data_IF_092989810784
#
_entry.id   IF_092989810784
#
_cell.length_a   1.000
_cell.length_b   1.000
_cell.length_c   1.000
_cell.angle_alpha   90.00
_cell.angle_beta   90.00
_cell.angle_gamma   90.00
#
_symmetry.space_group_name_H-M   'P 1'
#
loop_
_entity.id
_entity.type
_entity.pdbx_description
1 polymer ?
#
# COMPACT_ATOMS: atom_id res chain seq x y z
N UNK A 1 5.89 7.71 -10.42
CA UNK A 1 5.13 7.44 -9.39
C UNK A 1 6.28 6.26 -8.53
N UNK A 2 6.92 5.51 -7.33
CA UNK A 2 7.37 4.66 -6.90
C UNK A 2 6.76 4.03 -5.94
N UNK A 3 5.40 4.41 -5.57
CA UNK A 3 5.21 4.07 -4.36
C UNK A 3 4.21 2.42 -4.64
N UNK A 4 4.90 1.63 -3.73
CA UNK A 4 5.04 0.49 -3.25
C UNK A 4 6.23 0.03 -3.63
N UNK A 5 7.01 0.48 -4.27
CA UNK A 5 8.34 -0.42 -5.42
C UNK A 5 9.43 0.05 -4.39
N UNK A 6 9.44 0.94 -3.43
CA UNK A 6 10.53 1.47 -2.34
C UNK A 6 11.11 0.27 -1.64
N UNK A 7 12.44 0.23 -1.36
CA UNK A 7 12.73 -0.96 -0.69
C UNK A 7 12.44 -2.49 -1.30
N UNK A 8 12.00 -2.80 -2.10
CA UNK A 8 11.21 -3.80 -2.83
C UNK A 8 13.09 -4.81 -3.30
N UNK A 9 13.34 -3.66 -4.20
CA UNK A 9 14.39 -4.23 -5.01
C UNK A 9 15.88 -3.69 -4.40
N UNK A 10 17.07 -3.73 -4.71
CA UNK A 10 18.41 -3.46 -4.04
C UNK A 10 18.35 -2.02 -4.91
N UNK A 11 17.86 -2.08 -5.94
CA UNK A 11 18.17 -0.51 -6.86
C UNK A 11 16.78 0.05 -7.16
N UNK A 12 16.87 1.58 -6.95
CA UNK A 12 15.58 2.25 -7.40
C UNK A 12 15.42 2.34 -8.89
N UNK A 13 14.18 3.18 -9.47
CA UNK A 13 14.59 3.37 -10.85
C UNK A 13 15.00 4.49 -11.56
N UNK A 14 15.78 4.94 -10.97
CA UNK A 14 16.82 5.64 -10.85
C UNK A 14 18.24 5.45 -11.44
N UNK A 15 18.05 4.10 -10.80
CA UNK A 15 19.66 3.56 -11.57
C UNK A 15 19.34 2.42 -12.67
N UNK A 16 17.93 2.94 -13.25
CA UNK A 16 17.50 1.93 -14.67
C UNK A 16 17.07 3.51 -15.62
N UNK A 17 17.44 4.47 -15.44
CA UNK A 17 17.48 5.70 -16.10
C UNK A 17 16.57 6.57 -15.86
N UNK A 18 15.65 6.64 -15.14
CA UNK A 18 14.76 7.66 -14.68
C UNK A 18 15.27 8.63 -14.15
N UNK A 19 14.74 9.87 -14.77
CA UNK A 19 15.38 11.24 -14.19
C UNK A 19 15.01 11.99 -13.11
N UNK A 20 13.94 11.39 -12.14
CA UNK A 20 13.07 11.74 -11.00
C UNK A 20 12.45 10.64 -10.85
N UNK A 21 11.95 10.08 -9.49
CA UNK A 21 11.23 9.67 -8.76
C UNK A 21 10.69 10.08 -7.74
N UNK A 22 9.20 9.87 -7.79
CA UNK A 22 7.94 10.97 -6.26
C UNK A 22 7.54 9.29 -5.81
N UNK A 23 7.52 9.85 -4.11
CA UNK A 23 6.65 9.09 -3.81
C UNK A 23 5.90 9.41 -2.42
N UNK A 24 4.98 8.33 -1.35
CA UNK A 24 4.63 9.06 -0.32
C UNK A 24 5.62 8.69 0.62
N UNK A 25 5.75 9.43 1.78
CA UNK A 25 6.05 8.69 3.35
C UNK A 25 5.26 8.19 4.01
N UNK A 26 4.27 8.32 4.07
CA UNK A 26 3.01 7.58 4.79
C UNK A 26 2.95 5.60 3.79
N UNK A 27 3.82 5.54 3.28
CA UNK A 27 3.48 4.68 2.67
C UNK A 27 5.11 3.49 3.12
N UNK A 28 5.78 2.88 2.05
CA UNK A 28 6.64 2.19 2.29
C UNK A 28 8.00 2.78 3.46
N UNK A 29 8.41 4.01 2.47
CA UNK A 29 9.74 4.62 3.21
C UNK A 29 9.67 5.39 4.88
N UNK A 30 8.27 5.37 4.91
CA UNK A 30 7.60 5.53 6.35
C UNK A 30 7.56 4.64 7.04
N UNK A 31 7.81 3.54 6.76
CA UNK A 31 8.07 2.09 7.83
C UNK A 31 7.08 1.78 8.89
N UNK A 32 5.24 2.53 8.24
CA UNK A 32 4.51 3.08 9.67
C UNK A 32 4.53 3.42 10.57
N UNK A 33 5.85 4.72 10.66
CA UNK A 33 5.59 5.68 11.32
C UNK A 33 5.93 6.88 10.84
N UNK A 34 6.04 7.55 9.45
CA UNK A 34 5.71 8.77 9.43
C UNK A 34 4.16 9.24 9.47
N UNK A 35 3.62 10.33 9.51
CA UNK A 35 2.57 10.03 9.67
C UNK A 35 1.93 11.12 8.83
N UNK A 36 2.93 11.65 7.75
CA UNK A 36 2.40 12.46 6.64
C UNK A 36 4.21 12.58 5.75
N UNK A 37 3.61 13.50 4.54
CA UNK A 37 4.59 13.88 3.54
C UNK A 37 5.21 13.02 2.17
N UNK A 38 6.04 13.59 1.42
CA UNK A 38 6.09 12.78 0.22
C UNK A 38 7.52 13.00 -0.26
N UNK A 39 8.51 12.57 -1.19
CA UNK A 39 9.52 13.11 -1.50
C UNK A 39 9.75 12.90 -2.94
N UNK A 40 10.62 13.81 -3.36
CA UNK A 40 11.47 13.63 -4.79
C UNK A 40 12.70 13.30 -4.48
N UNK A 41 13.11 12.56 -5.62
CA UNK A 41 14.58 11.98 -5.37
C UNK A 41 14.85 11.62 -7.05
N UNK A 42 16.19 12.18 -7.14
CA UNK A 42 16.72 11.88 -8.58
C UNK A 42 18.08 12.56 -8.90
N UNK A 43 17.91 13.24 -10.07
CA UNK A 43 19.23 14.27 -10.77
C UNK A 43 18.60 15.43 -10.03
N UNK A 44 20.18 15.83 -9.57
CA UNK A 44 19.84 17.41 -9.00
C UNK A 44 18.85 18.03 -9.72
N UNK A 45 19.35 18.68 -11.06
CA UNK A 45 18.91 19.83 -11.73
C UNK A 45 16.85 19.79 -11.40
N UNK A 46 17.13 18.54 -11.60
CA UNK A 46 14.98 18.27 -11.83
C UNK A 46 14.84 18.36 -10.25
N UNK A 47 15.48 17.88 -9.03
CA UNK A 47 14.85 17.68 -7.63
C UNK A 47 15.08 19.31 -7.33
N UNK A 48 15.78 20.07 -8.00
CA UNK A 48 15.95 22.09 -7.75
C UNK A 48 15.23 22.53 -8.39
N UNK A 49 14.26 22.04 -9.07
CA UNK A 49 13.53 22.60 -10.21
C UNK A 49 11.97 22.97 -9.64
N UNK A 50 12.18 21.32 -9.07
CA UNK A 50 10.58 20.69 -8.22
C UNK A 50 10.79 21.46 -6.48
N UNK A 51 11.68 21.43 -6.02
CA UNK A 51 11.54 22.71 -4.89
C UNK A 51 11.58 23.86 -5.00
N UNK A 52 11.69 24.52 -5.74
CA UNK A 52 10.98 26.21 -6.13
C UNK A 52 9.78 26.15 -6.19
N UNK A 53 9.14 24.80 -7.03
CA UNK A 53 7.89 25.04 -7.25
C UNK A 53 7.16 24.63 -5.93
N UNK A 54 7.72 24.18 -5.05
CA UNK A 54 6.42 23.38 -3.97
C UNK A 54 7.17 24.03 -2.40
N UNK A 55 7.77 24.97 -2.38
CA UNK A 55 8.29 26.47 -1.26
C UNK A 55 7.34 27.78 -2.06
N UNK A 56 8.06 28.80 -1.45
CA UNK A 56 7.45 29.98 -1.33
C UNK A 56 8.42 30.16 -3.15
N UNK A 57 8.06 31.22 -3.03
CA UNK A 57 9.25 31.75 -4.70
C UNK A 57 10.59 32.27 -3.94
N UNK A 58 11.86 32.09 -4.04
CA UNK A 58 12.95 32.62 -3.92
C UNK A 58 13.68 31.36 -2.87
N UNK A 59 12.72 30.13 -1.96
CA UNK A 59 12.87 29.44 -0.65
C UNK A 59 13.36 28.49 -1.49
N UNK A 60 13.60 27.83 -2.49
CA UNK A 60 13.89 26.17 -3.39
C UNK A 60 13.79 25.64 -1.78
N UNK A 61 14.56 24.53 -1.87
CA UNK A 61 15.20 23.51 -0.63
C UNK A 61 15.16 23.81 0.42
N UNK A 62 15.75 25.46 0.85
CA UNK A 62 16.44 26.10 2.06
C UNK A 62 15.14 26.08 3.58
N UNK A 63 14.18 26.38 3.20
CA UNK A 63 12.88 26.02 4.16
C UNK A 63 11.91 24.73 3.37
N UNK A 64 11.26 23.93 4.42
CA UNK A 64 9.95 23.14 4.22
C UNK A 64 9.27 22.87 5.45
N UNK A 65 7.96 22.54 5.47
CA UNK A 65 6.92 22.31 6.36
C UNK A 65 7.33 20.87 6.85
N UNK A 66 8.13 20.27 8.12
CA UNK A 66 7.91 18.94 8.20
C UNK A 66 6.86 18.67 9.40
N UNK A 67 6.49 19.72 9.88
CA UNK A 67 5.51 19.77 10.69
C UNK A 67 5.81 19.37 12.06
N UNK A 68 7.14 19.10 12.17
CA UNK A 68 8.18 18.82 13.83
C UNK A 68 8.13 16.80 13.79
N UNK A 69 7.74 16.55 12.31
CA UNK A 69 7.97 15.03 12.00
C UNK A 69 9.12 14.96 11.80
N UNK A 70 9.97 15.30 11.79
CA UNK A 70 11.30 14.62 11.37
C UNK A 70 11.97 13.75 12.33
N UNK A 71 11.36 13.39 13.19
CA UNK A 71 12.31 12.11 14.01
C UNK A 71 11.31 10.92 13.20
N UNK A 72 10.09 11.33 13.52
CA UNK A 72 9.43 9.92 12.73
C UNK A 72 9.63 9.43 11.37
N UNK A 73 10.12 10.49 10.33
CA UNK A 73 10.04 9.99 9.19
C UNK A 73 11.52 10.10 9.00
N UNK A 74 12.35 9.92 10.07
CA UNK A 74 13.81 9.30 9.91
C UNK A 74 13.77 7.80 10.43
N UNK A 75 12.95 7.68 11.75
CA UNK A 75 12.73 6.58 11.91
C UNK A 75 12.12 5.65 11.24
N UNK A 76 11.18 5.95 10.27
CA UNK A 76 11.00 5.32 9.52
C UNK A 76 11.03 4.99 8.63
N UNK A 77 11.87 5.61 8.14
CA UNK A 77 13.03 5.53 7.05
C UNK A 77 14.06 4.12 7.24
N UNK A 78 14.44 4.34 8.42
CA UNK A 78 15.15 3.22 9.31
C UNK A 78 14.61 1.81 9.21
N UNK A 79 13.19 2.32 9.72
CA UNK A 79 12.88 0.83 9.97
C UNK A 79 12.02 0.33 8.15
N UNK A 80 11.93 0.68 7.60
CA UNK A 80 11.50 0.46 5.61
C UNK A 80 11.44 -0.39 5.25
N UNK A 81 13.01 -0.88 5.19
CA UNK A 81 13.46 -2.77 4.55
C UNK A 81 12.66 -3.17 5.56
N UNK A 82 12.87 -3.25 6.95
CA UNK A 82 12.19 -4.18 7.51
C UNK A 82 10.86 -4.12 7.41
N UNK A 83 9.73 -3.46 7.61
CA UNK A 83 8.23 -3.33 7.48
C UNK A 83 8.00 -3.55 5.98
N UNK A 84 8.87 -2.86 4.77
CA UNK A 84 8.48 -4.13 3.27
C UNK A 84 8.71 -5.31 3.40
N UNK A 85 9.57 -6.04 3.79
CA UNK A 85 9.79 -7.11 4.32
C UNK A 85 8.84 -7.82 4.37
N UNK A 86 7.81 -7.20 5.68
CA UNK A 86 6.87 -8.03 6.35
C UNK A 86 5.69 -8.16 5.24
N UNK A 87 5.74 -6.33 4.87
CA UNK A 87 4.29 -6.35 3.22
C UNK A 87 4.44 -7.12 2.71
N UNK A 88 6.21 -8.26 2.02
CA UNK A 88 6.29 -9.07 0.85
C UNK A 88 6.43 -10.26 1.78
N UNK A 89 5.82 -10.92 2.53
CA UNK A 89 5.98 -12.05 3.24
C UNK A 89 4.51 -11.65 3.29
N UNK A 90 3.49 -10.80 3.88
CA UNK A 90 2.11 -11.18 3.60
C UNK A 90 2.04 -11.42 2.24
N UNK A 91 2.18 -10.51 0.96
CA UNK A 91 1.62 -10.64 -0.01
C UNK A 91 1.69 -12.10 -0.67
N UNK A 92 3.08 -13.16 -0.22
CA UNK A 92 3.61 -14.06 -0.51
C UNK A 92 2.54 -14.96 -0.13
N UNK A 93 1.84 -14.71 0.95
CA UNK A 93 0.84 -15.75 1.89
C UNK A 93 -0.46 -15.08 1.31
N UNK A 94 -0.88 -14.30 0.93
CA UNK A 94 -1.90 -13.75 0.45
C UNK A 94 -2.41 -14.85 -0.65
N UNK A 95 -1.39 -14.29 -1.75
CA UNK A 95 -1.14 -15.05 -3.04
C UNK A 95 -1.19 -16.58 -3.13
N UNK A 96 -0.77 -17.35 -2.41
CA UNK A 96 -0.51 -18.90 -1.82
C UNK A 96 -1.64 -19.02 -1.33
N UNK A 97 -2.84 -18.54 -0.37
CA UNK A 97 -3.54 -18.81 0.21
C UNK A 97 -4.90 -18.78 -0.96
N UNK A 98 -4.89 -17.67 -1.76
CA UNK A 98 -5.98 -17.37 -2.57
C UNK A 98 -5.66 -18.59 -3.85
N UNK A 99 -4.48 -18.82 -4.69
CA UNK A 99 -4.28 -19.36 -5.36
C UNK A 99 -4.80 -21.35 -4.81
N UNK A 100 -4.92 -21.78 -3.47
CA UNK A 100 -5.22 -22.70 -3.42
C UNK A 100 -6.52 -23.05 -2.99
N UNK A 101 -7.11 -22.08 -2.60
CA UNK A 101 -8.51 -21.33 -2.86
C UNK A 101 -8.93 -21.43 -4.12
N UNK A 102 -8.20 -21.94 -5.26
CA UNK A 102 -8.72 -21.95 -7.03
C UNK A 102 -8.92 -20.41 -7.36
N UNK A 103 -8.69 -19.43 -6.54
CA UNK A 103 -8.61 -17.88 -7.80
C UNK A 103 -7.11 -17.68 -8.04
N UNK A 104 -7.16 -17.18 -9.38
CA UNK A 104 -6.24 -16.37 -9.97
C UNK A 104 -5.43 -15.24 -9.38
N UNK A 105 -4.38 -15.49 -8.97
CA UNK A 105 -3.65 -14.40 -8.45
C UNK A 105 -2.50 -14.03 -9.04
N UNK A 106 -1.79 -12.65 -8.69
CA UNK A 106 -0.38 -12.18 -9.77
C UNK A 106 0.25 -11.26 -8.82
N UNK A 107 1.38 -11.04 -8.55
CA UNK A 107 2.55 -12.17 -8.89
C UNK A 107 1.53 -13.93 -8.23
N UNK A 108 2.46 -14.43 -8.80
CA UNK A 108 2.14 -16.11 -8.01
C UNK A 108 3.10 -15.95 -6.75
N UNK A 109 2.75 -16.80 -5.91
CA UNK A 109 3.49 -16.91 -4.58
C UNK A 109 4.87 -17.27 -5.15
N UNK A 110 5.32 -17.81 -5.72
CA UNK A 110 7.04 -18.18 -6.09
C UNK A 110 7.40 -17.05 -7.40
N UNK A 111 6.59 -16.27 -7.48
CA UNK A 111 7.13 -15.12 -8.68
C UNK A 111 7.86 -14.20 -8.42
N UNK A 112 8.73 -13.61 -8.73
CA UNK A 112 9.68 -12.07 -8.51
C UNK A 112 8.60 -10.97 -8.32
N UNK A 113 8.88 -10.51 -7.58
CA UNK A 113 7.92 -9.28 -6.69
C UNK A 113 8.72 -7.94 -6.93
N UNK A 114 7.96 -6.60 -7.82
CA UNK A 114 9.12 -5.62 -7.85
C UNK A 114 8.04 -4.19 -6.87
N UNK A 115 7.37 -4.84 -6.04
CA UNK A 115 6.07 -4.07 -4.97
C UNK A 115 5.94 -4.99 -4.17
N UNK A 116 5.39 -4.51 -3.56
CA UNK A 116 4.22 -4.98 -1.85
C UNK A 116 2.69 -5.62 -2.17
N UNK A 117 2.35 -5.10 -3.45
CA UNK A 117 0.90 -5.42 -3.76
C UNK A 117 0.57 -6.93 -4.15
N UNK A 118 -0.68 -7.36 -3.87
CA UNK A 118 -1.07 -8.80 -4.54
C UNK A 118 -2.78 -8.46 -5.08
N UNK A 119 -2.54 -8.70 -6.31
CA UNK A 119 -3.69 -9.09 -6.79
C UNK A 119 -4.63 -10.53 -6.74
N UNK A 120 -5.66 -10.03 -6.74
CA UNK A 120 -6.25 -11.61 -6.34
C UNK A 120 -8.05 -10.91 -7.21
N UNK A 121 -7.92 -12.13 -8.50
CA UNK A 121 -9.48 -12.08 -9.35
C UNK A 121 -10.39 -12.89 -8.89
N UNK A 122 -11.11 -12.06 -8.36
CA UNK A 122 -12.37 -12.82 -7.33
C UNK A 122 -13.57 -13.42 -8.33
N UNK A 123 -13.93 -12.64 -9.93
CA UNK A 123 -15.07 -12.70 -10.53
C UNK A 123 -16.21 -12.15 -10.36
N UNK A 124 -16.08 -12.15 -8.92
CA UNK A 124 -17.90 -11.89 -8.20
C UNK A 124 -17.45 -10.73 -7.23
N UNK A 125 -18.75 -9.43 -7.41
CA UNK A 125 -18.42 -8.20 -6.74
C UNK A 125 -19.15 -8.80 -5.43
N UNK A 126 -19.86 -9.87 -4.94
CA UNK A 126 -20.15 -10.07 -3.17
C UNK A 126 -18.78 -10.55 -3.02
N UNK A 127 -17.47 -11.11 -3.25
CA UNK A 127 -16.35 -12.02 -3.14
C UNK A 127 -15.75 -10.82 -2.51
N UNK A 128 -15.48 -10.13 -3.89
CA UNK A 128 -14.44 -8.60 -4.01
C UNK A 128 -14.71 -7.75 -2.57
N UNK A 129 -16.02 -7.88 -2.46
CA UNK A 129 -16.70 -7.10 -0.74
C UNK A 129 -16.34 -7.85 0.15
N UNK A 130 -17.05 -8.93 0.28
CA UNK A 130 -16.29 -10.28 1.38
C UNK A 130 -14.62 -9.64 1.77
N UNK A 131 -14.15 -10.22 1.05
CA UNK A 131 -12.37 -9.98 0.83
C UNK A 131 -12.02 -8.49 1.72
N UNK A 132 -12.43 -7.85 0.99
CA UNK A 132 -12.04 -6.36 1.69
C UNK A 132 -12.67 -6.02 3.29
N UNK A 133 -13.87 -6.33 3.47
CA UNK A 133 -14.27 -6.23 4.82
C UNK A 133 -13.90 -7.49 5.88
N UNK A 134 -13.27 -8.39 5.21
CA UNK A 134 -12.34 -9.21 5.96
C UNK A 134 -10.82 -8.83 6.28
N UNK A 135 -10.44 -7.98 5.22
CA UNK A 135 -9.66 -7.57 5.74
C UNK A 135 -9.41 -5.99 6.36
N UNK A 136 -10.56 -5.54 6.50
CA UNK A 136 -10.80 -4.08 7.31
C UNK A 136 -11.23 -4.79 8.77
N UNK A 137 -11.69 -6.13 9.17
CA UNK A 137 -12.15 -6.29 10.52
C UNK A 137 -10.67 -7.31 11.30
N UNK A 138 -9.58 -7.61 10.50
CA UNK A 138 -8.47 -8.22 10.83
C UNK A 138 -7.55 -6.70 10.99
N UNK A 139 -7.85 -5.47 10.61
CA UNK A 139 -6.80 -4.43 10.77
C UNK A 139 -6.85 -4.09 12.37
N UNK A 140 -5.81 -3.41 12.65
CA UNK A 140 -5.32 -3.31 14.01
C UNK A 140 -6.12 -2.08 14.62
N UNK A 141 -6.36 -0.91 13.27
CA UNK A 141 -7.77 0.37 13.70
C UNK A 141 -9.25 0.13 13.23
N UNK A 142 -10.21 0.76 13.60
CA UNK A 142 -11.05 0.48 12.58
C UNK A 142 -12.01 -0.44 12.57
N UNK A 143 -11.40 -1.45 13.20
CA UNK A 143 -11.95 -3.17 12.15
C UNK A 143 -13.32 -3.50 12.70
N UNK A 144 -14.12 -2.63 13.40
CA UNK A 144 -15.37 -2.68 13.46
C UNK A 144 -16.07 -1.78 12.62
N UNK A 145 -15.58 -1.22 11.86
CA UNK A 145 -16.25 -0.49 10.37
C UNK A 145 -16.44 -2.08 9.55
N UNK A 146 -17.48 -1.78 9.10
CA UNK A 146 -17.89 -2.69 7.89
C UNK A 146 -17.97 -1.78 6.05
N UNK A 147 -16.59 -1.71 5.62
CA UNK A 147 -16.35 -1.11 4.35
C UNK A 147 -17.71 -1.65 2.97
N UNK A 148 -18.17 -0.46 2.68
CA UNK A 148 -19.35 -0.89 1.36
C UNK A 148 -18.68 -0.09 0.18
N UNK A 149 -19.12 -0.97 -1.68
CA UNK A 149 -19.14 -0.09 -2.47
C UNK A 149 -19.31 1.18 -1.96
N UNK A 150 -18.97 2.36 -2.67
CA UNK A 150 -19.62 3.56 -3.13
C UNK A 150 -18.91 4.47 -3.92
N UNK A 151 -19.70 5.53 -4.46
CA UNK A 151 -18.96 6.20 -5.85
C UNK A 151 -17.91 7.29 -5.36
N UNK A 152 -16.77 7.08 -5.73
CA UNK A 152 -15.42 8.10 -5.33
C UNK A 152 -15.41 8.79 -6.54
N UNK A 153 -14.99 9.85 -6.45
CA UNK A 153 -14.99 11.12 -7.16
C UNK A 153 -13.84 10.65 -8.02
N UNK A 154 -13.98 10.74 -9.52
CA UNK A 154 -13.08 10.59 -10.43
C UNK A 154 -12.99 8.88 -10.76
N UNK A 155 -13.19 8.05 -10.37
CA UNK A 155 -14.00 6.67 -10.94
C UNK A 155 -14.78 6.65 -11.84
N UNK A 156 -15.06 5.75 -12.50
CA UNK A 156 -16.18 5.47 -13.65
C UNK A 156 -17.19 4.02 -13.12
N UNK A 157 -16.50 3.62 -11.79
CA UNK A 157 -17.60 2.20 -10.93
C UNK A 157 -16.82 2.79 -9.45
N UNK A 158 -17.65 2.40 -9.00
CA UNK A 158 -17.58 2.12 -7.39
C UNK A 158 -16.33 1.67 -6.95
N UNK A 159 -15.92 1.81 -5.75
CA UNK A 159 -14.89 0.92 -4.90
C UNK A 159 -15.32 1.32 -3.72
N UNK A 160 -14.70 -0.23 -3.38
CA UNK A 160 -14.20 -0.32 -1.81
C UNK A 160 -13.13 -0.19 -1.18
N UNK A 161 -12.87 0.23 0.34
CA UNK A 161 -11.43 0.32 0.49
C UNK A 161 -11.24 -0.24 1.94
N UNK A 162 -10.74 -1.06 2.21
CA UNK A 162 -10.38 -1.49 3.54
C UNK A 162 -9.52 -0.46 3.71
N UNK A 163 -9.35 0.08 5.19
CA UNK A 163 -8.31 0.99 5.28
C UNK A 163 -8.16 1.52 6.63
N UNK A 164 -7.61 -0.14 7.75
CA UNK A 164 -8.14 0.24 9.03
C UNK A 164 -6.56 0.41 9.59
N UNK A 165 -6.01 1.87 9.65
CA UNK A 165 -4.57 2.07 9.81
C UNK A 165 -4.16 3.23 10.41
N UNK A 166 -3.42 3.07 11.46
CA UNK A 166 -2.90 4.37 12.54
C UNK A 166 -2.41 5.55 11.73
N UNK A 167 -2.13 5.92 10.80
CA UNK A 167 -1.89 7.17 9.32
C UNK A 167 -3.17 6.33 8.41
N UNK A 168 -3.89 7.48 8.16
CA UNK A 168 -4.73 7.68 6.83
C UNK A 168 -4.03 7.74 5.85
N UNK A 169 -4.78 6.58 4.64
CA UNK A 169 -3.74 6.63 3.40
C UNK A 169 -2.54 5.77 3.69
N UNK A 170 -2.25 5.14 4.93
CA UNK A 170 -0.81 4.42 5.08
C UNK A 170 -0.96 3.02 4.89
N UNK A 171 -1.37 2.67 3.10
CA UNK A 171 -1.05 1.20 3.10
C UNK A 171 -0.44 0.23 2.82
N UNK A 172 1.24 0.71 3.37
CA UNK A 172 2.03 -0.19 4.34
C UNK A 172 1.55 -0.91 5.73
N UNK A 173 1.01 -0.43 5.92
CA UNK A 173 -0.04 -0.83 7.42
C UNK A 173 -1.02 -2.39 6.83
N UNK A 174 -1.77 -2.38 6.42
CA UNK A 174 -2.54 -3.83 5.68
C UNK A 174 -3.68 -2.56 5.06
N UNK A 175 -4.13 -3.16 3.90
CA UNK A 175 -5.32 -2.18 3.28
C UNK A 175 -5.42 -3.34 2.30
N UNK A 176 -6.65 -3.09 2.12
CA UNK A 176 -7.20 -3.91 0.34
C UNK A 176 -7.95 -2.86 -0.62
N UNK A 177 -8.23 -2.74 -1.38
CA UNK A 177 -8.95 -1.92 -2.40
C UNK A 177 -9.23 -2.17 -3.78
N UNK A 178 -10.50 -2.28 -3.92
CA UNK A 178 -11.11 -2.64 -5.69
C UNK A 178 -12.27 -2.18 -5.82
N UNK A 179 -12.08 -2.09 -7.52
CA UNK A 179 -13.09 -1.56 -8.41
C UNK A 179 -14.28 -2.40 -8.26
N UNK A 180 -15.53 -1.96 -8.57
CA UNK A 180 -16.69 -2.71 -8.21
C UNK A 180 -16.80 -3.03 -9.89
N UNK A 181 -15.88 -3.94 -10.61
CA UNK A 181 -15.98 -3.89 -12.05
C UNK A 181 -15.83 -5.16 -12.53
N UNK A 182 -16.07 -6.29 -13.58
CA UNK A 182 -15.47 -7.08 -14.08
C UNK A 182 -14.05 -6.91 -14.35
N UNK A 183 -13.08 -7.75 -14.07
CA UNK A 183 -13.22 -8.95 -13.66
C UNK A 183 -13.12 -9.17 -12.48
N UNK A 184 -13.73 -7.97 -11.68
CA UNK A 184 -13.86 -8.01 -10.08
C UNK A 184 -12.25 -8.11 -9.22
N UNK A 185 -11.31 -7.74 -9.64
CA UNK A 185 -9.92 -8.08 -9.04
C UNK A 185 -9.80 -6.83 -7.65
N UNK A 186 -9.75 -7.56 -6.70
CA UNK A 186 -9.06 -7.02 -5.32
C UNK A 186 -7.49 -6.98 -5.05
N UNK A 187 -7.11 -5.76 -4.45
CA UNK A 187 -5.52 -5.25 -4.56
C UNK A 187 -5.40 -5.20 -3.12
N UNK A 188 -4.30 -6.15 -2.35
CA UNK A 188 -3.95 -5.85 -1.17
C UNK A 188 -2.69 -5.89 -0.92
N UNK A 189 -2.65 -4.67 -0.49
CA UNK A 189 -1.07 -4.49 0.41
C UNK A 189 -0.72 -3.87 1.41
N UNK A 190 0.53 -4.14 2.28
CA UNK A 190 1.33 -4.07 3.62
C UNK A 190 1.04 -4.85 4.27
N UNK A 191 1.13 -4.65 5.85
CA UNK A 191 1.43 -5.38 6.77
C UNK A 191 2.70 -5.00 7.78
N UNK A 192 2.55 -4.20 8.72
CA UNK A 192 3.38 -3.91 9.87
C UNK A 192 4.37 -4.89 10.16
N UNK A 193 3.47 -6.02 10.21
CA UNK A 193 4.25 -7.40 11.07
C UNK A 193 3.51 -8.37 10.06
N UNK A 194 4.06 -9.76 9.80
CA UNK A 194 3.51 -10.71 9.38
C UNK A 194 2.62 -11.13 10.09
N UNK A 195 2.70 -11.15 11.24
CA UNK A 195 1.83 -11.96 12.12
C UNK A 195 0.03 -10.81 11.77
N UNK A 196 0.10 -9.70 11.96
CA UNK A 196 -0.70 -9.22 11.74
C UNK A 196 -1.62 -9.14 10.45
N UNK A 197 -0.67 -8.72 9.07
CA UNK A 197 -1.54 -9.16 7.71
C UNK A 197 -1.84 -10.81 8.15
N UNK A 198 -1.00 -12.17 8.26
CA UNK A 198 -1.62 -13.19 8.01
C UNK A 198 -2.94 -13.48 8.59
N UNK A 199 -3.22 -12.70 10.30
CA UNK A 199 -4.69 -12.74 10.73
C UNK A 199 -5.67 -11.81 9.82
N UNK A 200 -5.29 -10.94 9.24
CA UNK A 200 -6.35 -9.91 8.24
C UNK A 200 -6.38 -10.71 6.86
N UNK A 201 -5.43 -11.45 6.13
CA UNK A 201 -6.03 -12.56 5.70
C UNK A 201 -6.58 -13.92 5.94
N UNK A 202 -6.25 -14.32 6.72
CA UNK A 202 -7.43 -15.56 7.44
C UNK A 202 -8.92 -15.15 7.55
N UNK A 203 -9.14 -13.90 8.02
CA UNK A 203 -10.07 -13.40 8.46
C UNK A 203 -11.12 -13.10 7.17
N UNK A 204 -9.91 -12.41 5.86
CA UNK A 204 -10.13 -12.13 4.70
C UNK A 204 -11.55 -13.62 4.28
N UNK A 205 -10.24 -14.36 3.96
CA UNK A 205 -10.47 -15.98 3.86
C UNK A 205 -11.81 -16.65 3.93
N UNK A 206 -11.57 -16.58 5.68
CA UNK A 206 -12.97 -16.90 6.78
C UNK A 206 -14.12 -16.50 5.85
N UNK A 207 -14.09 -15.20 5.53
CA UNK A 207 -15.58 -14.23 5.84
C UNK A 207 -16.08 -14.75 4.11
N UNK A 208 -15.15 -14.78 3.48
CA UNK A 208 -15.46 -15.23 1.97
C UNK A 208 -16.26 -16.68 1.88
N UNK A 209 -15.78 -17.85 2.91
CA UNK A 209 -15.75 -19.01 2.50
C UNK A 209 -17.34 -19.35 3.26
N UNK A 210 -17.59 -18.29 4.34
CA UNK A 210 -18.75 -18.58 4.67
C UNK A 210 -20.14 -18.17 3.86
N UNK A 211 -21.00 -19.51 3.80
CA UNK A 211 -22.16 -19.50 3.06
C UNK A 211 -22.94 -18.92 4.31
N UNK A 212 -23.50 -17.46 3.98
CA UNK A 212 -24.63 -17.14 4.72
C UNK A 212 -25.94 -18.01 4.51
#
# INVERSE_FOLDING_TARGET
DNCYGEFVETEEPTAYGADLIAGSLIKNPGGGLAPTGGYIAGKQKYVELCAYRLTSVGIGKEAGASLGFNRQMYQGLFMAPHVVSQALKAAVLCSAVFEKLGFEVDPKPNEIRHDIIQSIKFGDPDKVTAFCQGIQKGAPVDSFVTPEPWDMPGYSSQVIMAAGAFVQGASIELSADAPIKPPYIAYMQGGLTYESAKLGIMVAADKMLRKE
#
